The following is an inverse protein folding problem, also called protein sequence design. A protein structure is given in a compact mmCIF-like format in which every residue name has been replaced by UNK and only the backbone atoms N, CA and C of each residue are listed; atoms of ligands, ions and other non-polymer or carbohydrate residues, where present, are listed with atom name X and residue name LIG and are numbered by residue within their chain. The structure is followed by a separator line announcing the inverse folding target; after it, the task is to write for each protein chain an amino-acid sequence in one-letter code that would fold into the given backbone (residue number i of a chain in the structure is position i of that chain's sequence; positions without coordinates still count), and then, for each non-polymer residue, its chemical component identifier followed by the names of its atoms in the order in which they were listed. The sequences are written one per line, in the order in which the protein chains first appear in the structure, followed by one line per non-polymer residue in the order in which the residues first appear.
data_IF_330949069783
#
_entry.id   IF_330949069783
#
_cell.length_a   1.000
_cell.length_b   1.000
_cell.length_c   1.000
_cell.angle_alpha   90.00
_cell.angle_beta   90.00
_cell.angle_gamma   90.00
#
_symmetry.space_group_name_H-M   'P 1'
#
loop_
_entity.id
_entity.type
_entity.pdbx_description
1 polymer ?
#
# COMPACT_ATOMS: atom_id res chain seq x y z
N UNK A 1 -26.73 -15.19 -7.59
CA UNK A 1 -25.16 -15.25 -7.63
C UNK A 1 -25.14 -13.84 -6.72
N UNK A 2 -24.55 -14.54 -5.11
CA UNK A 2 -24.66 -13.31 -3.81
C UNK A 2 -23.69 -12.70 -4.26
N UNK A 3 -23.47 -11.27 -4.35
CA UNK A 3 -22.47 -10.28 -4.08
C UNK A 3 -22.25 -10.07 -2.74
N UNK A 4 -21.37 -11.03 -1.69
CA UNK A 4 -21.56 -11.26 -0.23
C UNK A 4 -20.66 -9.56 -0.09
N UNK A 5 -21.73 -8.69 0.63
CA UNK A 5 -20.78 -7.41 1.36
C UNK A 5 -20.15 -7.63 2.12
N UNK A 6 -18.79 -7.16 2.19
CA UNK A 6 -17.82 -7.93 3.65
C UNK A 6 -17.94 -6.98 4.43
N UNK A 7 -18.34 -8.18 5.68
CA UNK A 7 -18.26 -7.43 7.48
C UNK A 7 -17.98 -6.58 7.70
N UNK A 8 -18.41 -6.10 8.67
CA UNK A 8 -17.43 -4.59 9.59
C UNK A 8 -16.41 -5.13 10.18
N UNK A 9 -16.01 -6.64 10.03
CA UNK A 9 -14.78 -7.44 10.87
C UNK A 9 -13.57 -7.26 8.82
N UNK A 10 -14.26 -7.80 8.12
CA UNK A 10 -13.63 -7.94 6.89
C UNK A 10 -13.14 -6.42 6.29
N UNK A 11 -13.61 -5.28 6.39
CA UNK A 11 -13.87 -3.78 5.80
C UNK A 11 -12.96 -3.35 6.83
N UNK A 12 -12.69 -3.76 8.41
CA UNK A 12 -11.60 -3.28 9.63
C UNK A 12 -10.38 -3.81 8.73
N UNK A 13 -10.57 -5.17 9.06
CA UNK A 13 -9.38 -6.14 8.48
C UNK A 13 -8.41 -5.57 7.34
N UNK A 14 -9.15 -4.99 5.84
CA UNK A 14 -8.44 -4.58 5.48
C UNK A 14 -7.90 -2.70 5.32
N UNK A 15 -8.53 -2.00 6.27
CA UNK A 15 -8.24 -0.73 6.91
C UNK A 15 -6.88 -1.13 7.38
N UNK A 16 -6.57 -1.72 8.42
CA UNK A 16 -5.79 -1.48 9.23
C UNK A 16 -4.65 -2.15 8.40
N UNK A 17 -4.99 -3.53 7.62
CA UNK A 17 -3.80 -3.84 6.83
C UNK A 17 -3.34 -2.61 5.75
N UNK A 18 -4.22 -1.73 4.98
CA UNK A 18 -3.67 -0.46 4.04
C UNK A 18 -2.66 0.55 4.97
N UNK A 19 -3.56 1.02 6.32
CA UNK A 19 -2.86 1.82 6.87
C UNK A 19 -1.18 1.47 7.08
N UNK A 20 -0.78 -0.17 7.64
CA UNK A 20 0.21 -0.56 8.01
C UNK A 20 1.12 -0.68 6.67
N UNK A 21 0.42 -0.51 5.42
CA UNK A 21 1.46 -0.74 4.15
C UNK A 21 1.77 1.10 4.00
N UNK A 22 0.90 1.60 3.84
CA UNK A 22 0.99 3.45 4.02
C UNK A 22 1.54 3.86 4.88
N UNK A 23 1.73 3.84 6.31
CA UNK A 23 2.93 4.14 7.10
C UNK A 23 4.16 3.43 7.22
N UNK A 24 4.16 2.29 6.80
CA UNK A 24 5.33 1.38 6.24
C UNK A 24 6.36 1.98 4.56
N UNK A 25 5.63 2.15 4.12
CA UNK A 25 5.92 3.06 2.98
C UNK A 25 6.58 4.67 2.68
N UNK A 26 5.63 5.68 3.56
CA UNK A 26 6.20 7.00 4.22
C UNK A 26 7.70 6.30 4.84
N UNK A 27 7.66 5.18 5.79
CA UNK A 27 8.98 5.27 6.73
C UNK A 27 10.16 4.65 5.89
N UNK A 28 9.90 3.62 5.15
CA UNK A 28 10.83 3.48 4.25
C UNK A 28 11.18 4.49 2.50
N UNK A 29 10.39 5.34 2.83
CA UNK A 29 10.91 6.54 1.86
C UNK A 29 12.02 7.46 2.40
N UNK A 30 11.32 7.79 3.73
CA UNK A 30 12.10 8.61 4.78
C UNK A 30 13.75 8.53 5.36
N UNK A 31 13.58 7.21 5.71
CA UNK A 31 14.71 6.33 6.21
C UNK A 31 16.06 5.27 5.99
N UNK A 32 14.80 4.65 4.84
CA UNK A 32 15.40 3.95 4.21
C UNK A 32 14.66 2.43 4.35
N UNK A 33 14.83 1.40 3.34
CA UNK A 33 13.99 0.42 3.94
C UNK A 33 14.36 -0.66 5.02
N UNK A 34 16.20 -0.73 5.02
CA UNK A 34 16.95 -1.41 6.03
C UNK A 34 16.83 -0.76 7.47
N UNK A 35 16.94 0.45 7.40
CA UNK A 35 16.84 1.38 9.14
C UNK A 35 15.06 1.45 9.63
N UNK A 36 14.64 0.63 9.04
CA UNK A 36 13.05 0.74 9.13
C UNK A 36 12.51 -0.70 10.08
N UNK A 37 12.81 -0.93 11.44
CA UNK A 37 12.29 -1.84 12.23
C UNK A 37 10.51 -2.26 12.06
N UNK A 38 10.27 -3.54 12.23
CA UNK A 38 8.69 -3.78 12.74
C UNK A 38 8.04 -2.41 13.99
N UNK A 39 8.76 -2.42 15.03
CA UNK A 39 8.36 -1.80 15.84
C UNK A 39 7.98 -0.25 15.54
N UNK A 40 9.08 0.20 14.95
CA UNK A 40 8.41 1.49 14.61
C UNK A 40 7.60 1.90 13.44
N UNK A 41 7.47 0.68 12.56
CA UNK A 41 5.93 0.82 11.85
C UNK A 41 4.74 0.33 13.13
N UNK A 42 4.64 -0.29 14.00
CA UNK A 42 4.18 -0.91 14.76
C UNK A 42 3.69 0.54 15.70
N UNK A 43 4.58 1.38 16.14
CA UNK A 43 4.46 2.49 17.43
C UNK A 43 3.73 3.72 16.26
N UNK A 44 3.87 3.75 14.67
CA UNK A 44 3.43 4.87 13.57
C UNK A 44 2.56 4.82 13.99
N UNK A 45 1.82 3.36 13.48
CA UNK A 45 0.27 2.70 12.96
C UNK A 45 -0.14 2.72 14.18
N UNK A 46 -0.11 2.23 16.02
CA UNK A 46 -0.78 2.46 17.10
C UNK A 46 -0.73 0.93 17.15
N UNK A 47 -0.13 -0.13 16.82
CA UNK A 47 -0.59 -1.24 17.02
C UNK A 47 0.53 -2.35 17.51
N UNK A 48 0.22 -3.37 18.19
CA UNK A 48 0.89 -4.22 18.90
C UNK A 48 1.83 -5.34 17.70
N UNK A 49 2.80 -5.98 18.19
CA UNK A 49 3.97 -6.63 17.28
C UNK A 49 2.96 -7.82 16.52
N UNK A 50 2.15 -8.24 17.86
CA UNK A 50 1.81 -9.85 17.49
C UNK A 50 0.53 -9.15 16.57
N UNK A 51 -0.37 -7.86 16.81
CA UNK A 51 -1.20 -7.16 15.72
C UNK A 51 -0.89 -7.66 14.57
N UNK A 52 0.71 -7.04 14.10
CA UNK A 52 1.35 -6.60 13.00
C UNK A 52 1.19 -7.87 12.17
N UNK A 53 1.84 -9.09 12.83
CA UNK A 53 2.52 -10.00 12.13
C UNK A 53 1.25 -11.18 11.99
N UNK A 54 -0.01 -10.75 12.72
CA UNK A 54 -1.17 -11.19 11.66
C UNK A 54 -1.34 -10.58 10.58
N UNK A 55 -1.11 -9.74 10.09
CA UNK A 55 -1.20 -9.24 8.85
C UNK A 55 0.01 -9.19 8.29
N UNK A 56 0.97 -9.01 8.38
CA UNK A 56 2.77 -9.31 7.81
C UNK A 56 3.20 -10.06 8.19
N UNK A 57 3.33 -11.16 8.34
CA UNK A 57 4.05 -12.32 8.90
C UNK A 57 5.60 -11.76 9.19
N UNK A 58 6.04 -10.84 7.72
CA UNK A 58 7.62 -10.68 7.38
C UNK A 58 7.55 -9.33 6.36
N UNK A 59 8.54 -8.43 7.19
CA UNK A 59 8.50 -7.15 6.82
C UNK A 59 9.07 -7.04 5.17
N UNK A 60 9.29 -7.88 4.42
CA UNK A 60 9.30 -8.37 2.97
C UNK A 60 8.19 -8.13 2.26
N UNK A 61 6.80 -8.28 3.01
CA UNK A 61 6.14 -8.73 2.22
C UNK A 61 5.03 -7.19 2.18
N UNK A 62 5.26 -6.29 3.26
CA UNK A 62 4.76 -5.01 2.86
C UNK A 62 5.34 -4.29 1.32
N UNK A 63 7.01 -4.81 1.02
CA UNK A 63 7.43 -4.08 -0.19
C UNK A 63 6.28 -4.92 -1.22
N UNK A 64 6.06 -6.06 -1.54
CA UNK A 64 5.58 -6.82 -2.62
C UNK A 64 4.55 -5.92 -2.62
N UNK A 65 3.41 -5.93 -1.49
CA UNK A 65 1.94 -5.14 -1.33
C UNK A 65 1.93 -3.25 -1.86
N UNK A 66 2.95 -2.98 -1.41
CA UNK A 66 3.42 -1.64 -2.51
C UNK A 66 3.70 -1.53 -3.33
N UNK A 67 4.90 -2.93 -3.77
CA UNK A 67 4.73 -2.81 -5.24
C UNK A 67 3.68 -3.12 -6.29
N UNK A 68 2.81 -4.06 -5.53
CA UNK A 68 1.58 -4.87 -6.57
C UNK A 68 0.18 -3.60 -6.68
N UNK A 69 0.07 -2.53 -5.36
CA UNK A 69 -0.39 -1.39 -5.18
C UNK A 69 -0.21 -0.69 -6.38
N UNK A 70 1.21 -0.35 -6.66
CA UNK A 70 1.68 0.68 -7.29
C UNK A 70 1.63 0.05 -8.75
N UNK A 71 1.69 -1.05 -9.07
CA UNK A 71 1.30 -1.41 -10.69
C UNK A 71 -0.14 -1.44 -11.01
N UNK A 72 -1.11 -1.57 -9.87
CA UNK A 72 -2.69 -1.93 -9.94
C UNK A 72 -2.77 -0.08 -10.78
N UNK A 73 -2.13 0.71 -9.60
CA UNK A 73 -2.48 1.88 -9.83
C UNK A 73 -1.68 2.86 -11.48
N UNK A 74 -0.81 2.63 -11.84
CA UNK A 74 0.13 3.00 -12.72
C UNK A 74 -1.01 2.03 -14.15
N UNK A 75 -1.30 0.65 -14.05
CA UNK A 75 -2.25 0.12 -15.24
C UNK A 75 -3.39 1.04 -14.92
N UNK A 76 -4.14 0.92 -13.80
CA UNK A 76 -5.47 2.35 -13.99
C UNK A 76 -5.43 3.25 -14.61
N UNK A 77 -4.15 4.01 -14.38
CA UNK A 77 -4.13 5.38 -15.64
C UNK A 77 -3.32 5.13 -16.95
N UNK A 78 -2.81 4.30 -17.39
CA UNK A 78 -2.21 4.09 -18.54
C UNK A 78 -3.91 3.61 -19.08
N UNK A 79 -4.66 2.67 -18.71
CA UNK A 79 -5.79 2.42 -19.46
C UNK A 79 -6.86 3.49 -19.63
N UNK A 80 -7.17 4.85 -18.86
CA UNK A 80 -7.38 6.05 -18.51
C UNK A 80 -7.39 6.72 -19.64
N UNK A 81 -5.69 6.57 -19.89
CA UNK A 81 -5.65 7.83 -20.93
C UNK A 81 -5.48 6.87 -22.19
N UNK A 82 -5.15 5.77 -21.82
CA UNK A 82 -5.70 4.94 -23.71
C UNK A 82 -7.40 4.93 -23.86
N UNK A 83 -7.96 5.15 -22.99
CA UNK A 83 -9.23 5.42 -23.16
C UNK A 83 -9.76 6.81 -24.16
N UNK A 84 -8.89 7.84 -23.15
CA UNK A 84 -9.45 9.59 -23.37
C UNK A 84 -8.59 9.78 -24.95
N UNK A 85 -7.53 8.72 -25.66
CA UNK A 85 -7.09 9.73 -26.55
C UNK A 85 -5.96 10.48 -26.28
N UNK A 86 -5.44 10.70 -25.23
CA UNK A 86 -4.50 11.56 -24.22
C UNK A 86 -3.22 10.79 -24.28
N UNK A 87 -2.37 11.25 -24.92
CA UNK A 87 -0.57 10.98 -24.55
C UNK A 87 0.24 10.59 -23.08
N UNK A 88 0.04 9.79 -22.53
CA UNK A 88 0.91 9.63 -21.39
C UNK A 88 2.26 10.20 -21.04
N UNK A 89 2.45 10.85 -20.45
CA UNK A 89 3.62 11.51 -20.31
C UNK A 89 4.79 11.15 -19.32
N UNK A 90 5.81 11.29 -18.80
CA UNK A 90 6.87 10.74 -17.79
C UNK A 90 6.24 11.54 -16.84
N UNK A 91 5.73 12.90 -16.82
CA UNK A 91 5.76 13.45 -15.52
C UNK A 91 4.72 13.23 -14.99
N UNK A 92 3.48 12.32 -15.72
CA UNK A 92 2.27 11.61 -15.09
C UNK A 92 2.78 10.72 -14.52
N UNK A 93 3.55 9.91 -14.53
CA UNK A 93 4.47 8.56 -13.95
C UNK A 93 4.60 8.88 -13.02
N UNK A 94 5.85 10.00 -12.92
CA UNK A 94 6.65 10.64 -11.58
C UNK A 94 5.99 10.95 -10.41
N UNK A 95 4.35 11.92 -11.33
CA UNK A 95 3.61 12.22 -10.00
C UNK A 95 3.12 10.78 -9.30
N UNK A 96 3.31 9.88 -9.42
CA UNK A 96 2.52 8.51 -8.56
C UNK A 96 3.93 8.20 -7.38
N UNK A 97 4.87 8.68 -7.87
CA UNK A 97 5.95 8.36 -6.55
C UNK A 97 5.68 8.77 -5.18
N UNK A 98 5.32 10.53 -5.25
CA UNK A 98 5.51 10.94 -4.65
C UNK A 98 4.24 11.81 -4.51
N UNK A 99 2.77 10.93 -4.14
CA UNK A 99 1.80 11.26 -3.71
C UNK A 99 0.97 10.19 -2.69
#
# INVERSE_FOLDING_TARGET
MDRSTPSLREKQKHHTRTEIVRIAFELFAAHGYEDVSVEMICDAVGISRTTFFNYFPQKELILREIASSRVEKLKAIITRFSEDGKKLTFGDVVALSWR
#
